data_IF_657035988562
#
_entry.id   IF_657035988562
#
_cell.length_a   1.000
_cell.length_b   1.000
_cell.length_c   1.000
_cell.angle_alpha   90.00
_cell.angle_beta   90.00
_cell.angle_gamma   90.00
#
_symmetry.space_group_name_H-M   'P 1'
#
loop_
_entity.id
_entity.type
_entity.pdbx_description
1 polymer ?
#
# COMPACT_ATOMS: atom_id res chain seq x y z
N UNK A 1 -17.95 27.63 15.47
CA UNK A 1 -17.27 27.18 14.14
C UNK A 1 -16.50 25.92 14.75
N UNK A 2 -15.99 25.37 13.93
CA UNK A 2 -15.65 24.20 14.32
C UNK A 2 -15.89 22.65 13.60
N UNK A 3 -15.66 22.48 12.14
CA UNK A 3 -15.82 22.04 11.34
C UNK A 3 -14.52 20.92 12.09
N UNK A 4 -15.05 19.84 12.63
CA UNK A 4 -14.48 18.57 12.96
C UNK A 4 -13.95 17.67 11.60
N UNK A 5 -13.24 17.94 11.11
CA UNK A 5 -12.66 16.51 10.11
C UNK A 5 -13.17 15.84 10.15
N UNK A 6 -14.32 15.01 9.66
CA UNK A 6 -14.27 13.71 10.05
C UNK A 6 -13.48 12.82 9.10
N UNK A 7 -12.63 12.31 10.55
CA UNK A 7 -11.67 11.43 9.51
C UNK A 7 -12.35 10.44 8.66
N UNK A 8 -11.94 10.01 7.47
CA UNK A 8 -12.63 9.54 6.88
C UNK A 8 -11.33 7.97 6.69
N UNK A 9 -11.87 7.69 7.79
CA UNK A 9 -10.94 6.27 7.72
C UNK A 9 -11.50 5.27 6.78
N UNK A 10 -10.74 5.45 5.65
CA UNK A 10 -10.80 4.59 4.39
C UNK A 10 -10.34 3.41 4.92
N UNK A 11 -10.90 2.17 4.72
CA UNK A 11 -10.62 0.86 4.80
C UNK A 11 -9.48 0.53 4.49
N UNK A 12 -8.50 0.07 5.07
CA UNK A 12 -6.96 -0.44 4.71
C UNK A 12 -7.25 -1.21 3.51
N UNK A 13 -8.24 -1.99 3.18
CA UNK A 13 -8.29 -2.55 2.11
C UNK A 13 -8.73 -1.98 0.60
N UNK A 14 -9.24 -1.21 0.54
CA UNK A 14 -9.54 0.54 -0.20
C UNK A 14 -8.62 0.73 -1.00
N UNK A 15 -7.59 1.51 0.27
CA UNK A 15 -6.11 1.80 0.06
C UNK A 15 -5.93 1.50 -0.80
N UNK A 16 -5.29 -0.12 0.25
CA UNK A 16 -4.52 -1.20 -0.15
C UNK A 16 -4.34 -1.61 -2.11
N UNK A 17 -6.19 -1.97 -2.48
CA UNK A 17 -6.41 -1.74 -3.65
C UNK A 17 -6.09 -0.70 -4.77
N UNK A 18 -6.46 0.30 -4.13
CA UNK A 18 -6.14 1.27 -5.34
C UNK A 18 -4.49 1.78 -5.16
N UNK A 19 -3.29 1.59 -4.00
CA UNK A 19 -2.54 1.47 -4.15
C UNK A 19 -1.86 0.48 -5.20
N UNK A 20 -1.92 -1.11 -5.39
CA UNK A 20 -1.82 -1.99 -5.98
C UNK A 20 -2.25 -1.52 -7.23
N UNK A 21 -3.28 -1.03 -7.48
CA UNK A 21 -3.63 -0.66 -8.95
C UNK A 21 -2.66 0.07 -9.50
N UNK A 22 -2.75 1.62 -8.74
CA UNK A 22 -1.24 2.39 -9.05
C UNK A 22 -0.09 1.78 -9.43
N UNK A 23 0.41 0.35 -8.85
CA UNK A 23 1.26 -0.25 -8.69
C UNK A 23 1.69 -1.29 -10.29
N UNK A 24 0.68 -1.37 -10.63
CA UNK A 24 -0.02 -2.22 -11.78
C UNK A 24 -0.25 -1.43 -12.72
N UNK A 25 -0.20 0.03 -12.68
CA UNK A 25 -0.29 0.80 -13.83
C UNK A 25 1.21 1.21 -14.14
N UNK A 26 2.00 0.80 -13.26
CA UNK A 26 3.21 1.11 -13.65
C UNK A 26 4.31 0.06 -13.87
N UNK A 27 2.99 -1.05 -14.14
CA UNK A 27 4.05 -2.29 -15.11
C UNK A 27 4.65 -3.20 -13.71
N UNK A 28 4.33 -2.67 -12.42
CA UNK A 28 4.77 -3.58 -10.83
C UNK A 28 3.77 -4.64 -11.04
N UNK A 29 4.02 -5.59 -9.94
CA UNK A 29 3.10 -6.56 -9.23
C UNK A 29 3.01 -6.36 -7.98
N UNK A 30 1.99 -7.19 -7.37
CA UNK A 30 1.82 -6.88 -5.88
C UNK A 30 3.51 -8.15 -5.40
N UNK A 31 3.86 -8.97 -5.78
CA UNK A 31 4.65 -9.65 -5.20
C UNK A 31 6.11 -9.06 -4.84
N UNK A 32 6.19 -7.60 -5.54
CA UNK A 32 7.14 -6.68 -5.02
C UNK A 32 6.92 -5.71 -4.15
N UNK A 33 5.64 -5.83 -3.45
CA UNK A 33 5.28 -5.22 -1.85
C UNK A 33 5.45 -6.43 -0.59
N UNK A 34 5.34 -8.09 -1.48
CA UNK A 34 5.10 -9.33 -0.36
C UNK A 34 6.58 -9.66 -0.04
N UNK A 35 7.40 -9.48 -1.46
CA UNK A 35 9.07 -9.94 -0.87
C UNK A 35 9.68 -8.81 -0.02
N UNK A 36 10.11 -8.92 1.42
CA UNK A 36 10.82 -8.07 1.45
C UNK A 36 12.07 -8.11 1.33
N UNK A 37 12.94 -8.78 0.84
CA UNK A 37 14.19 -8.27 -0.09
C UNK A 37 14.26 -7.63 -1.14
N UNK A 38 12.75 -7.32 -1.93
CA UNK A 38 13.28 -6.08 -2.82
C UNK A 38 12.32 -4.90 -2.55
N UNK A 39 11.04 -4.87 -2.19
CA UNK A 39 9.95 -3.68 -1.62
C UNK A 39 10.42 -3.06 -2.72
N UNK A 40 9.45 -1.87 -2.51
CA UNK A 40 9.10 -0.80 -3.70
C UNK A 40 10.17 0.50 -3.40
N UNK A 41 11.03 0.67 -4.37
CA UNK A 41 12.19 1.70 -3.99
C UNK A 41 11.43 3.17 -3.92
N UNK A 42 12.35 4.13 -3.66
CA UNK A 42 11.44 5.68 -3.74
C UNK A 42 11.08 6.24 -4.89
N UNK A 43 12.08 5.54 -6.28
CA UNK A 43 11.47 5.68 -7.56
C UNK A 43 9.60 5.64 -8.17
N UNK A 44 10.20 4.67 -7.68
CA UNK A 44 8.53 3.57 -7.80
C UNK A 44 7.83 4.34 -6.63
N UNK A 45 7.75 4.08 -5.13
CA UNK A 45 6.81 5.02 -4.69
C UNK A 45 6.55 6.29 -4.81
N UNK A 46 8.07 7.50 -5.27
CA UNK A 46 7.42 8.79 -5.53
C UNK A 46 6.42 9.11 -6.98
N UNK A 47 6.28 7.97 -8.23
CA UNK A 47 5.84 7.73 -9.35
C UNK A 47 4.17 7.54 -8.92
N UNK A 48 3.95 6.64 -7.70
CA UNK A 48 2.81 6.71 -7.29
C UNK A 48 1.82 7.60 -6.28
N UNK A 49 3.14 8.39 -5.94
CA UNK A 49 2.27 9.14 -5.14
C UNK A 49 2.47 10.53 -6.03
N UNK A 50 2.64 11.05 -6.89
CA UNK A 50 2.86 12.24 -7.54
C UNK A 50 1.52 13.24 -7.25
N UNK A 51 0.76 12.73 -7.17
CA UNK A 51 -0.41 13.85 -7.11
C UNK A 51 -1.15 13.42 -5.36
N UNK A 52 -1.71 14.21 -4.81
CA UNK A 52 -2.15 14.43 -3.46
C UNK A 52 -2.66 13.22 -2.65
N UNK A 53 -3.72 12.48 -3.64
CA UNK A 53 -4.22 11.48 -3.31
C UNK A 53 -3.37 10.09 -3.06
N UNK A 54 -2.63 9.72 -4.16
CA UNK A 54 -1.46 8.93 -3.75
C UNK A 54 -1.11 9.12 -2.68
N UNK A 55 -0.54 10.22 -2.12
CA UNK A 55 0.74 10.71 -1.05
C UNK A 55 -0.61 10.58 0.33
N UNK A 56 -1.83 10.96 -0.05
CA UNK A 56 -2.79 10.70 1.53
C UNK A 56 -2.84 9.40 1.73
N UNK A 57 -3.03 8.26 0.42
CA UNK A 57 -3.57 6.93 0.69
C UNK A 57 -2.19 6.32 1.48
N UNK A 58 -0.88 6.50 0.70
CA UNK A 58 0.18 5.55 1.48
C UNK A 58 0.54 6.62 3.01
N UNK A 59 0.31 7.59 3.48
CA UNK A 59 0.32 7.65 4.37
C UNK A 59 -1.27 7.25 5.43
N UNK A 60 -2.00 6.94 4.51
CA UNK A 60 -3.01 6.28 5.35
C UNK A 60 -2.62 4.53 5.60
N UNK A 61 -2.19 4.04 4.86
CA UNK A 61 -1.40 2.57 4.70
C UNK A 61 -0.38 2.50 5.97
N UNK A 62 0.50 3.57 5.77
CA UNK A 62 1.61 3.70 6.77
C UNK A 62 1.02 3.87 8.20
N UNK A 63 -0.03 4.77 8.53
CA UNK A 63 -0.83 4.75 9.81
C UNK A 63 -1.33 3.53 10.31
N UNK A 64 -1.84 3.01 9.21
CA UNK A 64 -2.68 1.79 9.60
C UNK A 64 -2.14 0.35 9.71
N UNK A 65 -0.33 0.15 9.89
CA UNK A 65 0.40 -0.64 9.68
C UNK A 65 0.62 -1.60 8.26
N UNK A 66 -0.74 -1.27 7.83
CA UNK A 66 -0.22 -2.19 6.60
C UNK A 66 0.83 -1.77 5.59
N UNK A 67 1.66 -1.14 5.27
CA UNK A 67 2.84 -0.81 4.76
C UNK A 67 3.85 -0.11 5.41
N UNK A 68 5.06 -0.69 5.66
CA UNK A 68 6.28 0.20 6.57
C UNK A 68 7.37 -0.05 5.41
N UNK A 69 8.81 1.13 5.70
CA UNK A 69 9.66 1.21 5.05
C UNK A 69 10.73 -0.09 6.10
N UNK A 70 11.59 -0.51 5.23
CA UNK A 70 12.50 -1.48 5.52
C UNK A 70 13.52 -0.96 5.91
N UNK A 71 14.45 -1.54 6.36
CA UNK A 71 16.15 -0.46 6.75
C UNK A 71 16.88 0.25 5.47
N UNK A 72 16.23 -0.59 4.71
CA UNK A 72 17.28 -0.35 3.42
C UNK A 72 15.73 0.44 2.70
N UNK A 73 15.43 1.49 3.26
CA UNK A 73 14.50 2.35 3.06
C UNK A 73 13.42 2.08 1.74
N UNK A 74 13.06 0.48 1.31
CA UNK A 74 12.04 -0.09 0.96
C UNK A 74 10.73 -0.11 1.06
N UNK A 75 9.80 0.06 1.22
CA UNK A 75 8.36 0.12 1.14
C UNK A 75 7.99 -1.39 0.37
N UNK A 76 7.58 -1.88 2.01
CA UNK A 76 6.86 -3.04 2.29
C UNK A 76 5.75 -3.37 2.67
N UNK A 77 5.07 -4.62 2.53
CA UNK A 77 3.81 -5.24 3.47
C UNK A 77 4.47 -5.24 4.76
N UNK A 78 3.80 -4.92 5.82
CA UNK A 78 3.96 -5.67 7.30
C UNK A 78 3.25 -7.13 6.58
N UNK A 79 3.44 -7.72 8.36
CA UNK A 79 2.98 -9.00 8.48
C UNK A 79 1.30 -8.88 8.20
N UNK A 80 0.58 -7.79 8.83
CA UNK A 80 -0.75 -7.38 8.70
C UNK A 80 -1.32 -7.28 7.55
N UNK A 81 -0.84 -6.25 6.73
CA UNK A 81 -0.29 -5.91 5.30
C UNK A 81 -0.67 -7.22 4.41
N UNK A 82 0.62 -8.42 4.78
CA UNK A 82 0.23 -9.17 3.82
C UNK A 82 -0.98 -10.23 3.87
N UNK A 83 -1.21 -10.34 5.46
CA UNK A 83 -2.55 -11.27 5.30
C UNK A 83 -3.47 -10.91 4.96
N UNK A 84 -3.53 -9.14 5.13
CA UNK A 84 -4.87 -8.39 4.17
C UNK A 84 -4.64 -8.58 2.64
N UNK A 85 -3.31 -8.33 2.19
CA UNK A 85 -3.52 -8.74 0.38
C UNK A 85 -3.84 -10.44 0.21
N UNK A 86 -3.46 -11.47 1.09
CA UNK A 86 -3.78 -12.20 1.25
C UNK A 86 -4.96 -12.61 0.70
N UNK A 87 -6.04 -12.07 2.00
CA UNK A 87 -6.73 -12.53 1.66
C UNK A 87 -8.72 -11.43 0.51
N UNK A 88 -7.62 -10.53 0.58
CA UNK A 88 -7.87 -9.75 -1.11
C UNK A 88 -7.93 -10.12 -2.40
N UNK A 89 -6.60 -10.55 -2.29
CA UNK A 89 -5.82 -11.36 -3.61
C UNK A 89 -5.56 -12.42 -4.07
N UNK A 90 -5.14 -13.34 -3.00
CA UNK A 90 -4.80 -14.59 -2.61
C UNK A 90 -5.93 -15.69 -3.02
N UNK A 91 -7.47 -15.61 -2.89
CA UNK A 91 -8.58 -16.11 -3.63
C UNK A 91 -8.34 -16.59 -5.22
N UNK A 92 -7.67 -17.93 -5.56
CA UNK A 92 -7.62 -18.67 -6.56
C UNK A 92 -6.29 -18.88 -6.41
N UNK A 93 -4.83 -19.43 -5.30
CA UNK A 93 -3.81 -19.73 -5.38
C UNK A 93 -4.09 -21.49 -4.95
N UNK A 94 -5.12 -22.01 -4.44
CA UNK A 94 -5.06 -22.71 -4.31
C UNK A 94 -6.11 -24.14 -5.51
N UNK A 95 -5.33 -24.66 -6.84
CA UNK A 95 -5.53 -25.64 -7.15
C UNK A 95 -5.87 -26.81 -6.45
#
# INVERSE_FOLDING_TARGET
>A
MGAIAQHIDTDPRIDLARFANALYRLGGVLEMLTDMHFGLDANTVGAMTQDSQGSARLRRLLNSGTVAYSPKGRLILSQEGRELAFDMFGVGACD
#
